data_IF_194306153278
#
_entry.id   IF_194306153278
#
_cell.length_a   1.000
_cell.length_b   1.000
_cell.length_c   1.000
_cell.angle_alpha   90.00
_cell.angle_beta   90.00
_cell.angle_gamma   90.00
#
_symmetry.space_group_name_H-M   'P 1'
#
loop_
_entity.id
_entity.type
_entity.pdbx_description
1 polymer ?
#
# COMPACT_ATOMS: atom_id res chain seq x y z
N UNK A 1 -6.97 17.26 6.82
CA UNK A 1 -7.39 16.84 8.22
C UNK A 1 -5.67 15.94 7.97
N UNK A 2 -4.90 16.45 9.41
CA UNK A 2 -3.70 15.34 9.79
C UNK A 2 -4.63 14.21 10.12
N UNK A 3 -4.50 12.80 9.54
CA UNK A 3 -4.71 11.92 9.71
C UNK A 3 -3.55 10.59 10.83
N UNK A 4 -3.30 10.56 11.79
CA UNK A 4 -2.81 9.69 12.33
C UNK A 4 -2.55 7.65 11.92
N UNK A 5 -1.73 8.11 11.14
CA UNK A 5 -0.85 6.90 10.13
C UNK A 5 -1.42 5.64 11.20
N UNK A 6 -0.80 5.70 12.45
CA UNK A 6 -1.33 4.70 13.31
C UNK A 6 -2.38 4.56 13.77
N UNK A 7 -3.21 5.40 13.97
CA UNK A 7 -4.51 5.40 14.23
C UNK A 7 -5.29 4.47 12.68
N UNK A 8 -4.67 4.85 11.64
CA UNK A 8 -5.33 3.82 10.18
C UNK A 8 -5.06 2.44 10.31
N UNK A 9 -4.03 2.30 10.67
CA UNK A 9 -3.56 0.86 10.73
C UNK A 9 -3.82 -0.01 11.97
N UNK A 10 -4.74 0.51 12.92
CA UNK A 10 -5.51 -0.06 13.96
C UNK A 10 -6.65 -0.41 14.27
N UNK A 11 -7.37 0.55 13.10
CA UNK A 11 -8.85 0.35 12.76
C UNK A 11 -8.62 -0.36 11.55
N UNK A 12 -8.14 -1.03 10.92
CA UNK A 12 -7.69 -1.65 9.19
C UNK A 12 -8.52 -2.92 9.82
N UNK A 13 -9.29 -2.95 8.74
CA UNK A 13 -9.45 -4.85 8.78
C UNK A 13 -9.20 -5.31 7.26
N UNK A 14 -8.29 -6.28 7.73
CA UNK A 14 -7.02 -7.02 6.76
C UNK A 14 -8.00 -8.36 5.97
N UNK A 15 -8.04 -8.17 5.07
CA UNK A 15 -8.23 -9.72 4.10
C UNK A 15 -7.74 -10.00 3.23
N UNK A 16 -7.27 -11.38 3.34
CA UNK A 16 -6.79 -12.19 2.51
C UNK A 16 -7.78 -12.55 1.16
N UNK A 17 -7.37 -12.44 -0.26
CA UNK A 17 -8.59 -12.48 -0.89
C UNK A 17 -7.50 -13.73 -2.38
N UNK A 18 -8.56 -14.76 -1.98
CA UNK A 18 -8.42 -15.95 -2.79
C UNK A 18 -9.11 -15.92 -4.42
N UNK A 19 -8.63 -16.45 -5.31
CA UNK A 19 -9.37 -16.62 -6.55
C UNK A 19 -10.52 -17.79 -6.45
N UNK A 20 -11.20 -17.52 -7.05
CA UNK A 20 -11.47 -16.57 -8.39
C UNK A 20 -12.61 -15.50 -7.62
N UNK A 21 -12.68 -14.96 -6.97
CA UNK A 21 -13.55 -14.00 -5.98
C UNK A 21 -13.17 -12.57 -6.96
N UNK A 22 -14.02 -11.63 -7.30
CA UNK A 22 -13.93 -10.37 -7.66
C UNK A 22 -12.85 -9.89 -8.85
N UNK A 23 -13.42 -10.84 -9.53
CA UNK A 23 -12.26 -11.08 -11.17
C UNK A 23 -10.62 -10.75 -10.50
N UNK A 24 -10.18 -11.29 -9.74
CA UNK A 24 -8.38 -10.95 -9.24
C UNK A 24 -8.30 -12.26 -9.61
N UNK A 25 -7.21 -12.68 -10.68
CA UNK A 25 -6.72 -13.10 -11.60
C UNK A 25 -5.29 -13.89 -10.86
N UNK A 26 -5.41 -13.41 -9.16
CA UNK A 26 -4.10 -13.63 -8.35
C UNK A 26 -4.43 -13.33 -6.54
N UNK A 27 -3.80 -14.43 -5.45
CA UNK A 27 -4.16 -14.16 -5.00
C UNK A 27 -3.58 -12.37 -4.40
N UNK A 28 -4.57 -11.76 -2.87
CA UNK A 28 -4.06 -10.35 -3.03
C UNK A 28 -4.83 -10.23 -1.53
N UNK A 29 -3.71 -9.09 -1.12
CA UNK A 29 -4.26 -8.43 0.47
C UNK A 29 -5.45 -7.26 0.34
N UNK A 30 -6.47 -7.08 0.95
CA UNK A 30 -7.07 -5.82 1.20
C UNK A 30 -7.09 -5.41 2.90
N UNK A 31 -7.15 -4.39 2.56
CA UNK A 31 -7.29 -3.53 3.63
C UNK A 31 -8.06 -2.52 3.84
N UNK A 32 -9.07 -2.44 5.02
CA UNK A 32 -10.51 -1.59 4.50
C UNK A 32 -10.21 -0.31 5.75
N UNK A 33 -10.64 0.90 5.46
CA UNK A 33 -10.90 1.41 6.91
C UNK A 33 -12.15 2.05 7.23
N UNK A 34 -13.14 1.42 8.13
CA UNK A 34 -14.71 1.24 7.91
C UNK A 34 -14.99 3.10 8.61
N UNK A 35 -13.96 4.18 8.83
CA UNK A 35 -14.58 5.51 9.03
C UNK A 35 -14.44 6.02 7.86
N UNK A 36 -13.59 5.75 6.80
CA UNK A 36 -13.37 6.65 5.47
C UNK A 36 -13.90 5.86 4.32
N UNK A 37 -14.26 4.44 4.33
CA UNK A 37 -14.55 3.82 3.29
C UNK A 37 -12.94 3.60 2.53
N UNK A 38 -12.02 3.71 2.88
CA UNK A 38 -10.96 3.79 1.59
C UNK A 38 -10.24 2.34 2.28
N UNK A 39 -9.85 1.59 1.13
CA UNK A 39 -9.46 -0.12 0.51
C UNK A 39 -7.94 0.69 -0.38
N UNK A 40 -7.05 0.01 0.64
CA UNK A 40 -5.93 -0.29 0.39
C UNK A 40 -5.32 -1.92 -0.64
N UNK A 41 -5.48 -1.96 -1.71
CA UNK A 41 -4.59 -3.69 -1.98
C UNK A 41 -3.06 -3.93 -1.78
N UNK A 42 -2.55 -5.12 -1.82
CA UNK A 42 -1.25 -5.78 -1.83
C UNK A 42 -0.99 -6.84 -1.99
N UNK A 43 -0.05 -7.35 -2.87
CA UNK A 43 -0.42 -8.74 -2.81
C UNK A 43 0.41 -9.19 -1.56
N UNK A 44 0.79 -8.32 -0.47
CA UNK A 44 0.78 -9.20 0.47
C UNK A 44 0.26 -8.22 1.81
N UNK A 45 0.41 -8.65 2.85
CA UNK A 45 -1.03 -7.30 3.78
C UNK A 45 -0.16 -6.33 4.27
N UNK A 46 1.37 -6.19 4.59
CA UNK A 46 2.32 -4.70 4.90
C UNK A 46 1.70 -3.78 3.36
N UNK A 47 2.02 -4.27 2.66
CA UNK A 47 1.53 -3.50 1.61
C UNK A 47 0.17 -3.15 0.96
N UNK A 48 -0.85 -4.07 1.53
CA UNK A 48 -2.44 -3.46 1.83
C UNK A 48 -2.37 -2.71 2.48
N UNK A 49 -2.22 -2.46 3.97
CA UNK A 49 -2.09 -1.56 4.50
C UNK A 49 -1.06 -0.15 4.69
N UNK A 50 -0.55 -0.31 3.97
CA UNK A 50 0.38 1.18 3.75
C UNK A 50 -0.47 1.47 2.62
N UNK A 51 -0.82 1.11 1.56
CA UNK A 51 -1.88 1.47 0.71
C UNK A 51 -3.14 2.04 1.19
N UNK A 52 -3.33 1.20 2.48
CA UNK A 52 -4.79 2.40 2.57
C UNK A 52 -4.40 3.42 3.77
N UNK A 53 -2.90 3.71 4.11
CA UNK A 53 -2.73 4.45 4.79
C UNK A 53 -2.47 6.02 3.94
N UNK A 54 -1.81 5.39 2.75
CA UNK A 54 -1.60 6.27 2.28
C UNK A 54 -2.94 6.87 1.52
N UNK A 55 -4.05 6.18 0.96
CA UNK A 55 -4.83 6.70 0.32
C UNK A 55 -5.91 7.21 1.34
N UNK A 56 -5.78 6.83 2.31
CA UNK A 56 -6.69 7.83 3.72
C UNK A 56 -6.11 9.36 4.22
N UNK A 57 -4.75 8.98 3.84
CA UNK A 57 -3.42 10.43 3.98
C UNK A 57 -4.23 11.48 2.89
N UNK A 58 -4.03 11.06 1.94
CA UNK A 58 -4.50 11.79 0.51
C UNK A 58 -6.04 12.22 0.27
N UNK A 59 -6.90 11.27 0.79
CA UNK A 59 -7.85 11.47 0.69
C UNK A 59 -9.31 11.39 1.32
N UNK A 60 -8.89 11.58 2.88
CA UNK A 60 -9.77 11.33 3.45
C UNK A 60 -11.11 12.17 3.83
N UNK A 61 -12.14 12.32 3.53
CA UNK A 61 -13.58 12.92 3.70
C UNK A 61 -13.96 13.98 2.73
N UNK A 62 -12.98 13.19 1.44
CA UNK A 62 -13.62 14.03 -0.01
C UNK A 62 -14.67 13.62 -0.51
N UNK A 63 -14.87 12.37 -0.17
CA UNK A 63 -15.72 11.42 -0.91
C UNK A 63 -16.40 10.56 0.07
N UNK A 64 -18.09 10.36 0.36
CA UNK A 64 -18.87 9.56 1.10
C UNK A 64 -18.56 7.98 0.52
N UNK A 65 -18.17 7.97 -0.18
CA UNK A 65 -17.77 6.15 -1.27
C UNK A 65 -16.41 6.11 -0.74
N UNK A 66 -15.45 6.77 -0.28
CA UNK A 66 -14.38 6.26 -0.24
C UNK A 66 -13.72 6.28 -1.47
N UNK A 67 -12.06 5.73 -1.32
CA UNK A 67 -11.09 6.04 -2.53
C UNK A 67 -10.41 4.34 -2.55
N UNK A 68 -9.73 4.38 -3.22
CA UNK A 68 -8.85 2.47 -3.40
C UNK A 68 -7.74 3.10 -4.20
N UNK A 69 -6.56 2.04 -3.46
CA UNK A 69 -4.95 2.53 -4.11
C UNK A 69 -4.55 0.80 -4.15
N UNK A 70 -4.26 0.62 -5.18
CA UNK A 70 -4.20 -0.36 -6.30
C UNK A 70 -2.48 -1.07 -5.81
N UNK A 71 -1.76 -1.79 -5.78
CA UNK A 71 -0.55 -2.45 -6.04
C UNK A 71 0.18 -1.59 -6.97
N UNK A 72 1.37 -1.38 -6.74
CA UNK A 72 2.19 -0.53 -7.69
C UNK A 72 3.26 -1.76 -8.29
N UNK A 73 3.96 -0.83 -9.07
CA UNK A 73 5.72 -2.03 -9.19
C UNK A 73 6.44 -1.57 -8.49
N UNK A 74 7.02 -2.43 -7.75
CA UNK A 74 8.08 -2.58 -6.74
C UNK A 74 9.47 -3.04 -7.30
N UNK A 75 10.47 -1.98 -7.97
CA UNK A 75 11.75 -2.27 -7.94
C UNK A 75 12.75 -2.90 -7.47
N UNK A 76 13.68 -3.85 -7.54
CA UNK A 76 14.25 -4.44 -6.98
C UNK A 76 15.62 -3.12 -6.69
N UNK A 77 15.92 -3.73 -5.31
CA UNK A 77 17.22 -2.79 -4.67
C UNK A 77 18.12 -3.23 -4.86
N UNK A 78 19.74 -3.36 -5.98
CA UNK A 78 20.35 -4.00 -6.47
C UNK A 78 21.41 -3.17 -5.20
N UNK A 79 22.24 -4.11 -4.26
CA UNK A 79 23.50 -3.78 -3.27
C UNK A 79 24.43 -4.33 -4.11
N UNK A 80 25.31 -3.42 -4.60
CA UNK A 80 26.84 -4.34 -4.73
C UNK A 80 27.58 -3.75 -3.63
N UNK A 81 27.99 -4.62 -2.38
CA UNK A 81 29.06 -3.83 -1.51
C UNK A 81 30.18 -3.87 -1.88
N UNK A 82 30.79 -2.89 -2.29
CA UNK A 82 32.46 -2.37 -2.33
C UNK A 82 32.83 -2.03 -0.93
N UNK A 83 33.74 -2.75 -0.24
CA UNK A 83 34.76 -2.74 0.71
C UNK A 83 35.12 -1.25 1.51
N UNK A 84 34.85 -0.18 1.20
CA UNK A 84 35.54 1.28 0.92
C UNK A 84 34.24 2.32 1.83
N UNK A 85 32.94 1.99 1.81
CA UNK A 85 31.97 2.51 1.85
C UNK A 85 31.53 3.48 1.28
N UNK A 86 30.08 3.82 1.61
CA UNK A 86 28.75 4.09 0.81
C UNK A 86 28.54 5.16 -0.10
N UNK A 87 28.10 5.32 -1.54
CA UNK A 87 28.42 6.15 -2.44
C UNK A 87 26.59 5.57 -3.01
N UNK A 88 25.83 6.04 -3.19
CA UNK A 88 24.69 5.97 -3.39
C UNK A 88 25.06 6.94 -5.20
N UNK A 89 24.81 6.06 -6.41
CA UNK A 89 24.93 6.55 -7.27
C UNK A 89 23.12 5.72 -7.93
N UNK A 90 22.61 7.27 -8.27
CA UNK A 90 21.29 7.02 -8.55
C UNK A 90 21.19 7.23 -10.06
N UNK A 91 22.21 5.93 -10.94
CA UNK A 91 22.25 5.98 -11.91
C UNK A 91 21.10 4.83 -12.70
N UNK A 92 20.17 4.71 -13.03
CA UNK A 92 19.47 4.83 -14.57
C UNK A 92 17.51 5.00 -14.23
N UNK A 93 17.41 5.87 -14.91
CA UNK A 93 16.32 6.30 -15.08
C UNK A 93 17.44 6.59 -16.43
N UNK A 94 16.85 6.14 -17.78
CA UNK A 94 16.41 5.43 -18.67
C UNK A 94 16.94 4.41 -19.42
#
# INVERSE_FOLDING_TARGET
MDTDPDAVRERATVTHLEPPLLDIEEEMWSAEDPETNCVGYGRVEAEAVGNLVAVVAEHAGESGVGHVKLPGEVVERTWQEDPDGVVSTLSNLF
#
